data_IF_151854413548
#
_entry.id   IF_151854413548
#
_cell.length_a   1.000
_cell.length_b   1.000
_cell.length_c   1.000
_cell.angle_alpha   90.00
_cell.angle_beta   90.00
_cell.angle_gamma   90.00
#
_symmetry.space_group_name_H-M   'P 1'
#
loop_
_entity.id
_entity.type
_entity.pdbx_description
1 polymer ?
#
# COMPACT_ATOMS: atom_id res chain seq x y z
N UNK A 1 8.37 1.87 -16.14
CA UNK A 1 7.28 1.89 -14.66
C UNK A 1 7.89 2.00 -13.53
N UNK A 2 7.14 2.67 -12.93
CA UNK A 2 7.99 3.56 -11.18
C UNK A 2 6.80 2.80 -10.47
N UNK A 3 7.39 2.51 -8.50
CA UNK A 3 6.81 2.37 -7.76
C UNK A 3 5.49 3.05 -7.64
N UNK A 4 5.15 4.32 -8.22
CA UNK A 4 4.15 5.48 -8.37
C UNK A 4 2.95 4.84 -9.27
N UNK A 5 3.40 4.89 -10.62
CA UNK A 5 2.92 4.12 -11.82
C UNK A 5 2.50 2.72 -10.78
N UNK A 6 2.68 2.02 -10.42
CA UNK A 6 2.37 0.74 -10.27
C UNK A 6 0.97 0.85 -8.59
N UNK A 7 1.33 1.63 -8.21
CA UNK A 7 0.40 2.21 -7.57
C UNK A 7 -0.94 2.52 -8.00
N UNK A 8 -0.78 3.62 -8.73
CA UNK A 8 -1.97 4.44 -9.61
C UNK A 8 -2.93 3.11 -10.18
N UNK A 9 -2.04 1.99 -11.50
CA UNK A 9 -2.74 0.68 -11.88
C UNK A 9 -3.55 0.19 -10.95
N UNK A 10 -2.73 -0.09 -9.74
CA UNK A 10 -3.22 -1.61 -8.93
C UNK A 10 -4.27 -0.85 -7.85
N UNK A 11 -4.57 0.43 -7.79
CA UNK A 11 -5.54 0.96 -7.15
C UNK A 11 -6.83 0.24 -7.30
N UNK A 12 -7.36 0.09 -8.86
CA UNK A 12 -8.49 -0.87 -8.86
C UNK A 12 -8.62 -2.43 -9.34
N UNK A 13 -6.76 -2.60 -8.83
CA UNK A 13 -6.99 -4.12 -9.11
C UNK A 13 -6.12 -4.51 -8.00
N UNK A 14 -6.74 -4.17 -6.36
CA UNK A 14 -5.77 -4.51 -5.25
C UNK A 14 -5.21 -5.66 -5.26
N UNK A 15 -5.81 -7.32 -5.51
CA UNK A 15 -5.94 -8.34 -5.31
C UNK A 15 -4.29 -8.73 -6.47
N UNK A 16 -3.74 -8.51 -7.53
CA UNK A 16 -2.85 -8.57 -8.23
C UNK A 16 -2.08 -8.62 -7.33
N UNK A 17 -0.90 -9.79 -7.90
CA UNK A 17 0.22 -10.27 -7.44
C UNK A 17 1.04 -9.36 -8.22
N UNK A 18 1.90 -8.51 -7.68
CA UNK A 18 3.35 -7.78 -8.38
C UNK A 18 4.71 -8.84 -8.17
N UNK A 19 5.27 -7.90 -9.31
CA UNK A 19 7.07 -8.43 -9.21
C UNK A 19 7.85 -7.19 -9.28
N UNK A 20 8.59 -7.10 -8.26
CA UNK A 20 9.66 -6.08 -8.68
C UNK A 20 11.07 -6.70 -9.44
N UNK A 21 11.44 -5.85 -10.40
CA UNK A 21 12.59 -5.80 -11.26
C UNK A 21 13.80 -5.24 -10.22
N UNK A 22 15.03 -6.51 -9.77
CA UNK A 22 15.79 -5.63 -8.95
C UNK A 22 16.89 -5.63 -9.72
N UNK A 23 17.25 -5.50 -10.91
CA UNK A 23 18.13 -5.72 -11.97
C UNK A 23 19.09 -6.33 -12.81
N UNK A 24 18.55 -7.76 -11.85
CA UNK A 24 19.39 -9.22 -12.46
C UNK A 24 17.93 -10.17 -12.27
N UNK A 25 16.44 -9.87 -11.60
CA UNK A 25 15.87 -11.01 -11.69
C UNK A 25 14.38 -10.25 -11.44
N UNK A 26 13.31 -10.81 -11.34
CA UNK A 26 11.97 -10.39 -10.87
C UNK A 26 11.59 -10.93 -9.14
N UNK A 27 11.45 -10.10 -8.52
CA UNK A 27 11.16 -10.51 -6.94
C UNK A 27 9.69 -10.32 -6.65
N UNK A 28 9.32 -11.09 -6.16
CA UNK A 28 7.85 -11.26 -5.37
C UNK A 28 7.88 -9.95 -4.46
N UNK A 29 6.58 -9.30 -4.50
CA UNK A 29 6.26 -8.55 -3.77
C UNK A 29 4.64 -7.65 -3.41
N UNK A 30 4.54 -7.19 -2.77
CA UNK A 30 3.24 -7.00 -2.14
C UNK A 30 2.69 -5.27 -2.54
N UNK A 31 1.57 -5.16 -2.59
CA UNK A 31 0.98 -3.84 -3.21
C UNK A 31 1.10 -2.96 -1.91
N UNK A 32 1.03 -3.59 -0.64
CA UNK A 32 1.58 -2.73 0.62
C UNK A 32 2.57 -2.76 0.85
N UNK A 33 3.88 -3.75 0.27
CA UNK A 33 5.40 -2.94 0.41
C UNK A 33 5.55 -1.71 -0.31
N UNK A 34 4.69 -2.16 -1.36
CA UNK A 34 5.22 -0.25 -2.27
C UNK A 34 4.57 0.82 -2.13
N UNK A 35 3.52 0.49 -0.84
CA UNK A 35 2.81 1.97 -0.11
C UNK A 35 1.44 2.28 -0.79
N UNK A 36 0.57 0.72 -1.61
CA UNK A 36 -0.45 0.78 -1.62
C UNK A 36 -1.63 0.70 -0.47
N UNK A 37 -2.16 1.47 -0.24
CA UNK A 37 -3.10 1.36 1.20
C UNK A 37 -4.58 1.33 0.32
N UNK A 38 -5.38 0.49 0.68
CA UNK A 38 -6.67 0.22 0.56
C UNK A 38 -7.50 0.43 1.45
N UNK A 39 -8.51 1.82 1.34
CA UNK A 39 -9.93 2.55 2.29
C UNK A 39 -11.17 1.38 1.99
N UNK A 40 -11.47 1.00 2.47
CA UNK A 40 -12.85 -0.32 2.17
C UNK A 40 -13.40 0.37 2.55
N UNK A 41 -13.93 2.13 2.73
CA UNK A 41 -14.71 3.03 3.15
C UNK A 41 -15.12 3.95 2.41
N UNK A 42 -15.74 5.21 2.61
CA UNK A 42 -15.93 6.18 1.87
C UNK A 42 -15.54 6.10 0.08
N UNK A 43 -16.05 5.54 -0.84
CA UNK A 43 -15.40 5.33 -2.32
C UNK A 43 -13.94 5.20 -2.06
N UNK A 44 -13.37 4.76 -1.80
CA UNK A 44 -11.59 4.36 -1.36
C UNK A 44 -10.98 5.36 -1.14
N UNK A 45 -11.86 6.62 -0.58
CA UNK A 45 -11.34 7.23 0.61
C UNK A 45 -10.61 7.66 1.73
N UNK A 46 -9.66 7.97 2.30
CA UNK A 46 -9.58 7.72 4.03
C UNK A 46 -10.19 8.50 4.14
N UNK A 47 -11.03 7.54 5.96
CA UNK A 47 -11.98 8.18 6.85
C UNK A 47 -11.76 9.47 7.14
N UNK A 48 -12.26 10.14 7.12
CA UNK A 48 -11.97 12.33 7.79
C UNK A 48 -11.57 11.94 9.07
N UNK A 49 -12.20 11.23 9.97
CA UNK A 49 -11.81 10.77 11.34
C UNK A 49 -10.41 10.30 11.76
N UNK A 50 -9.82 9.94 10.36
CA UNK A 50 -8.82 9.64 11.06
C UNK A 50 -7.49 10.37 10.94
N UNK A 51 -6.60 10.96 11.63
CA UNK A 51 -5.61 11.59 11.93
C UNK A 51 -4.47 10.68 11.83
N UNK A 52 -3.02 10.84 11.38
CA UNK A 52 -1.52 10.09 11.76
C UNK A 52 -1.38 10.22 13.20
N UNK A 53 -2.42 10.21 13.98
CA UNK A 53 -1.95 10.21 15.20
C UNK A 53 -3.15 9.05 16.02
N UNK A 54 -4.10 9.08 15.18
CA UNK A 54 -5.02 7.86 15.13
C UNK A 54 -4.70 6.53 15.13
N UNK A 55 -3.65 6.01 14.11
CA UNK A 55 -2.91 5.00 13.59
C UNK A 55 -2.36 4.23 14.86
N UNK A 56 -2.60 2.96 15.13
CA UNK A 56 -2.02 1.63 16.19
C UNK A 56 -0.82 1.85 15.31
N UNK A 57 0.71 2.04 16.75
CA UNK A 57 1.75 1.65 16.00
C UNK A 57 2.09 0.23 16.79
N UNK A 58 3.07 -0.53 16.02
CA UNK A 58 3.51 -1.67 16.64
C UNK A 58 4.83 -1.57 17.70
N UNK A 59 5.34 -1.70 18.28
CA UNK A 59 6.55 -1.68 19.83
C UNK A 59 7.75 -0.76 18.74
N UNK A 60 7.93 -1.07 18.05
CA UNK A 60 8.61 -0.74 17.05
C UNK A 60 8.66 1.25 16.28
N UNK A 61 7.19 1.72 16.77
CA UNK A 61 6.39 2.63 16.48
C UNK A 61 6.36 2.65 15.27
N UNK A 62 6.41 1.38 14.65
CA UNK A 62 5.43 1.90 12.81
C UNK A 62 4.27 1.78 13.01
N UNK A 63 3.60 2.43 11.81
CA UNK A 63 2.38 2.36 11.90
C UNK A 63 1.84 1.01 11.16
N UNK A 64 0.61 0.89 11.58
CA UNK A 64 0.02 -0.65 11.64
C UNK A 64 -0.67 -0.21 10.11
N UNK A 65 -0.62 -1.13 9.05
CA UNK A 65 -1.85 -0.76 7.94
C UNK A 65 -2.66 -2.09 8.07
N UNK A 66 -3.91 -1.36 8.48
CA UNK A 66 -5.61 -2.60 8.89
C UNK A 66 -6.07 -2.19 7.23
#
# INVERSE_FOLDING_TARGET
>A
FCTHCCRTVHSSMPFHRISQWTGGFFEDTSLTKIGLEIHLGHQGKPCPEVTEESYDTDDEGRRLFY
#
